data_IF_795744842170
#
_entry.id   IF_795744842170
#
_cell.length_a   1.000
_cell.length_b   1.000
_cell.length_c   1.000
_cell.angle_alpha   90.00
_cell.angle_beta   90.00
_cell.angle_gamma   90.00
#
_symmetry.space_group_name_H-M   'P 1'
#
loop_
_entity.id
_entity.type
_entity.pdbx_description
1 polymer ?
#
# COMPACT_ATOMS: atom_id res chain seq x y z
N UNK A 1 1.43 -18.10 -27.75
CA UNK A 1 1.05 -17.34 -27.01
C UNK A 1 0.49 -16.15 -27.65
N UNK A 2 -0.13 -14.97 -26.72
CA UNK A 2 -1.35 -14.25 -27.11
C UNK A 2 -0.54 -12.71 -26.98
N UNK A 3 0.72 -12.94 -26.85
CA UNK A 3 1.62 -11.51 -26.38
C UNK A 3 3.14 -12.25 -26.72
N UNK A 4 3.15 -11.23 -27.72
CA UNK A 4 4.75 -11.44 -27.96
C UNK A 4 6.36 -10.89 -26.93
N UNK A 5 5.66 -9.97 -26.13
CA UNK A 5 6.04 -9.32 -25.05
C UNK A 5 5.95 -10.49 -23.57
N UNK A 6 5.02 -11.42 -24.10
CA UNK A 6 5.19 -12.23 -22.52
C UNK A 6 5.52 -14.21 -22.78
N UNK A 7 6.67 -13.66 -24.26
CA UNK A 7 6.66 -14.88 -24.96
C UNK A 7 7.88 -15.77 -24.22
N UNK A 8 7.56 -16.62 -23.26
CA UNK A 8 8.41 -17.23 -22.23
C UNK A 8 9.56 -17.77 -23.50
N UNK A 9 9.43 -18.62 -24.26
CA UNK A 9 10.19 -19.07 -25.28
C UNK A 9 10.94 -18.67 -26.00
N UNK A 10 10.52 -17.11 -26.44
CA UNK A 10 11.12 -16.19 -27.31
C UNK A 10 12.33 -15.32 -25.65
N UNK A 11 12.12 -15.18 -24.57
CA UNK A 11 12.81 -14.78 -23.44
C UNK A 11 14.17 -15.99 -22.94
N UNK A 12 13.54 -16.81 -23.26
CA UNK A 12 14.33 -18.38 -23.06
C UNK A 12 15.28 -17.96 -23.72
N UNK A 13 15.06 -18.04 -24.72
CA UNK A 13 16.08 -17.92 -25.90
C UNK A 13 16.92 -16.72 -26.09
N UNK A 14 16.60 -15.78 -25.42
CA UNK A 14 17.69 -14.32 -25.12
C UNK A 14 18.01 -14.20 -23.95
N UNK A 15 17.50 -14.94 -22.94
CA UNK A 15 18.33 -15.11 -21.62
C UNK A 15 19.48 -16.20 -21.53
N UNK A 16 19.27 -17.01 -22.26
CA UNK A 16 19.73 -18.99 -21.99
C UNK A 16 20.70 -19.19 -23.03
N UNK A 17 20.77 -18.46 -24.15
CA UNK A 17 21.05 -18.64 -25.79
C UNK A 17 22.62 -19.06 -25.67
N UNK A 18 22.91 -20.22 -26.09
CA UNK A 18 23.89 -20.44 -26.27
C UNK A 18 24.21 -20.79 -28.32
N UNK A 19 25.32 -19.61 -28.09
CA UNK A 19 25.52 -19.53 -29.58
C UNK A 19 25.27 -17.78 -30.04
N UNK A 20 24.31 -17.60 -31.21
CA UNK A 20 24.31 -16.12 -31.83
C UNK A 20 23.50 -15.81 -30.78
N UNK A 21 24.22 -13.96 -30.65
CA UNK A 21 23.21 -13.49 -29.94
C UNK A 21 21.87 -12.90 -30.15
N UNK A 22 21.03 -13.52 -29.49
CA UNK A 22 19.48 -13.52 -29.75
C UNK A 22 19.27 -12.17 -28.77
N UNK A 23 18.25 -11.12 -29.14
CA UNK A 23 17.53 -10.10 -29.00
C UNK A 23 16.00 -10.02 -29.00
N UNK A 24 15.43 -10.19 -27.48
CA UNK A 24 14.14 -10.35 -27.46
C UNK A 24 13.38 -8.63 -27.08
N UNK A 25 14.02 -7.89 -26.10
CA UNK A 25 13.80 -6.54 -26.00
C UNK A 25 14.69 -5.65 -24.95
N UNK A 26 14.35 -4.72 -24.99
CA UNK A 26 15.41 -4.20 -23.93
C UNK A 26 15.01 -4.28 -22.54
N UNK A 27 15.13 -4.64 -21.75
CA UNK A 27 15.04 -4.86 -20.38
C UNK A 27 14.70 -3.52 -19.85
N UNK A 28 14.08 -3.40 -18.62
CA UNK A 28 13.79 -2.23 -17.94
C UNK A 28 14.24 -2.34 -16.73
N UNK A 29 15.80 -1.95 -16.77
CA UNK A 29 16.55 -1.41 -16.22
C UNK A 29 17.10 -1.13 -15.09
N UNK A 30 16.27 0.05 -15.02
CA UNK A 30 15.91 0.59 -13.88
C UNK A 30 15.04 0.34 -12.67
N UNK A 31 14.30 -0.43 -13.24
CA UNK A 31 12.47 -1.29 -12.43
C UNK A 31 13.65 -2.58 -11.60
N UNK A 32 14.58 -3.38 -12.50
CA UNK A 32 15.51 -4.59 -11.88
C UNK A 32 16.09 -3.79 -10.87
N UNK A 33 16.87 -2.58 -10.96
CA UNK A 33 17.88 -1.89 -9.99
C UNK A 33 17.38 -1.88 -8.90
N UNK A 34 15.99 -0.77 -9.14
CA UNK A 34 14.97 -0.73 -7.24
C UNK A 34 14.49 -1.91 -7.33
N UNK A 35 14.01 -2.44 -7.87
CA UNK A 35 14.04 -3.92 -7.27
C UNK A 35 14.94 -4.42 -6.16
N UNK A 36 16.31 -4.70 -7.04
CA UNK A 36 17.31 -5.17 -6.45
C UNK A 36 17.81 -4.39 -5.10
N UNK A 37 17.37 -3.20 -5.21
CA UNK A 37 17.96 -2.42 -3.96
C UNK A 37 16.79 -2.67 -3.25
N UNK A 38 15.53 -2.46 -3.08
CA UNK A 38 14.75 -2.99 -2.04
C UNK A 38 14.94 -4.42 -1.89
N UNK A 39 14.67 -5.71 -2.45
CA UNK A 39 15.38 -6.58 -2.11
C UNK A 39 16.40 -6.65 -1.10
N UNK A 40 18.06 -5.53 -1.54
CA UNK A 40 19.10 -6.02 -0.42
C UNK A 40 18.51 -5.33 0.65
N UNK A 41 17.24 -4.38 1.03
CA UNK A 41 16.96 -3.38 2.02
C UNK A 41 16.41 -4.72 2.98
N UNK A 42 15.46 -5.52 2.22
CA UNK A 42 14.66 -6.61 2.92
C UNK A 42 15.70 -7.41 3.32
N UNK A 43 16.41 -8.54 2.85
CA UNK A 43 17.59 -9.00 3.72
C UNK A 43 18.41 -8.41 4.56
N UNK A 44 19.03 -7.24 4.74
CA UNK A 44 19.62 -6.33 5.82
C UNK A 44 19.17 -6.40 6.60
N UNK A 45 17.50 -5.56 6.32
CA UNK A 45 16.27 -5.80 7.81
C UNK A 45 16.04 -7.38 8.07
N UNK A 46 16.02 -8.10 7.32
CA UNK A 46 15.57 -9.72 7.81
C UNK A 46 13.80 -9.90 7.54
N UNK A 47 13.67 -10.85 7.12
CA UNK A 47 12.43 -10.65 6.91
C UNK A 47 11.38 -11.11 8.11
N UNK A 48 11.69 -11.60 9.28
CA UNK A 48 10.96 -11.34 10.47
C UNK A 48 10.87 -10.31 10.86
N UNK A 49 11.96 -9.40 11.08
CA UNK A 49 11.65 -7.76 11.34
C UNK A 49 11.05 -7.50 10.60
N UNK A 50 11.03 -7.15 9.62
CA UNK A 50 10.38 -6.77 8.36
C UNK A 50 8.53 -7.16 8.57
N UNK A 51 8.07 -8.32 8.91
CA UNK A 51 7.04 -8.46 9.12
C UNK A 51 6.51 -8.13 10.49
N UNK A 52 7.44 -8.22 11.33
CA UNK A 52 6.88 -7.96 13.16
C UNK A 52 6.75 -6.11 12.63
N UNK A 53 7.36 -5.57 11.86
CA UNK A 53 7.50 -4.30 12.15
C UNK A 53 6.08 -3.40 10.97
N UNK A 54 5.74 -4.50 9.94
CA UNK A 54 4.15 -4.60 8.92
C UNK A 54 3.19 -4.57 10.03
N UNK A 55 3.46 -5.65 10.85
CA UNK A 55 2.08 -6.01 11.82
C UNK A 55 2.05 -4.98 12.75
N UNK A 56 3.09 -4.57 13.51
CA UNK A 56 2.78 -3.63 14.24
C UNK A 56 2.58 -2.03 13.74
N UNK A 57 2.78 -1.50 12.50
CA UNK A 57 1.98 -0.27 11.86
C UNK A 57 0.69 -0.42 11.77
N UNK A 58 0.50 -2.04 10.63
CA UNK A 58 -0.74 -1.82 10.38
C UNK A 58 -2.03 -2.16 11.62
N UNK A 59 -1.53 -2.91 12.64
CA UNK A 59 -2.34 -2.69 14.03
C UNK A 59 -2.82 -1.73 14.72
N UNK A 60 -1.51 -0.91 14.64
CA UNK A 60 -1.40 0.49 15.15
C UNK A 60 -2.59 1.43 14.49
N UNK A 61 -2.76 1.36 13.07
CA UNK A 61 -3.82 2.24 12.11
C UNK A 61 -4.99 1.37 12.29
N UNK A 62 -5.24 0.04 12.63
CA UNK A 62 -6.63 -0.35 12.54
C UNK A 62 -6.99 -0.61 13.88
N UNK A 63 -6.14 -0.10 14.82
CA UNK A 63 -6.78 -0.07 16.00
C UNK A 63 -7.28 1.40 16.22
N UNK A 64 -6.45 2.54 15.78
CA UNK A 64 -6.84 3.48 16.16
C UNK A 64 -7.83 4.37 15.11
N UNK A 65 -7.85 3.50 14.20
CA UNK A 65 -9.53 3.90 13.34
C UNK A 65 -10.60 3.37 14.50
N UNK A 66 -10.12 2.47 14.56
CA UNK A 66 -11.78 1.46 15.14
C UNK A 66 -12.38 3.09 16.70
N UNK A 67 -10.67 2.91 17.30
CA UNK A 67 -10.93 4.55 18.38
C UNK A 67 -11.95 5.61 18.36
N UNK A 68 -11.58 6.03 16.57
CA UNK A 68 -12.33 6.74 15.62
C UNK A 68 -13.24 6.78 15.43
N UNK A 69 -13.85 5.99 15.66
CA UNK A 69 -15.00 5.35 15.18
C UNK A 69 -15.62 4.67 13.85
N UNK A 70 -14.31 4.15 13.39
CA UNK A 70 -14.50 3.84 12.05
C UNK A 70 -14.66 2.27 12.35
N UNK A 71 -14.97 1.52 11.24
CA UNK A 71 -15.22 -0.18 11.04
C UNK A 71 -14.23 -0.84 10.34
N UNK A 72 -13.53 -1.70 10.58
CA UNK A 72 -12.70 -2.39 9.68
C UNK A 72 -13.61 -3.44 8.47
N UNK A 73 -13.54 -2.78 7.35
CA UNK A 73 -14.17 -3.32 6.15
C UNK A 73 -14.01 -5.20 5.73
N UNK A 74 -12.41 -5.19 5.90
CA UNK A 74 -12.24 -7.01 5.85
C UNK A 74 -12.91 -7.87 7.08
N UNK A 75 -13.39 -8.81 6.88
CA UNK A 75 -13.29 -10.12 7.95
C UNK A 75 -12.70 -10.22 9.05
N UNK A 76 -12.43 -10.72 10.11
CA UNK A 76 -11.72 -10.84 11.12
C UNK A 76 -10.87 -12.03 10.28
N UNK A 77 -9.66 -12.77 10.63
CA UNK A 77 -8.59 -13.31 10.08
C UNK A 77 -8.33 -12.83 8.86
N UNK A 78 -8.79 -12.30 7.93
CA UNK A 78 -8.59 -11.46 6.45
C UNK A 78 -8.12 -10.44 6.48
N UNK A 79 -7.55 -9.82 7.21
CA UNK A 79 -7.11 -8.56 7.16
C UNK A 79 -5.26 -8.72 6.97
N UNK A 80 -4.90 -7.99 6.07
CA UNK A 80 -3.47 -7.74 5.92
C UNK A 80 -2.90 -6.95 6.47
N UNK A 81 -1.73 -6.91 7.12
CA UNK A 81 -0.44 -6.62 7.55
C UNK A 81 -0.46 -5.11 6.95
N UNK A 82 -0.13 -4.68 5.95
CA UNK A 82 0.23 -3.71 5.00
C UNK A 82 -0.84 -2.55 4.59
N UNK A 83 -2.07 -3.12 4.08
CA UNK A 83 -3.12 -2.66 3.91
C UNK A 83 -4.32 -2.51 4.84
N UNK A 84 -4.76 -1.25 5.33
CA UNK A 84 -5.83 -1.49 5.70
C UNK A 84 -6.88 -0.80 4.96
N UNK A 85 -8.44 -1.58 5.00
CA UNK A 85 -9.70 -1.27 4.30
C UNK A 85 -10.39 -0.77 5.20
N UNK A 86 -10.62 0.94 5.83
CA UNK A 86 -11.78 1.25 6.54
C UNK A 86 -12.86 1.56 5.80
N UNK A 87 -14.34 1.29 6.34
CA UNK A 87 -15.07 1.07 6.21
C UNK A 87 -15.72 2.83 7.11
N UNK A 88 -16.39 3.79 6.62
CA UNK A 88 -16.90 4.84 6.94
C UNK A 88 -18.50 4.90 7.03
N UNK A 89 -18.62 4.89 8.28
CA UNK A 89 -20.13 4.81 9.05
C UNK A 89 -20.85 5.69 8.83
N UNK A 90 -21.91 5.67 8.21
CA UNK A 90 -23.04 7.20 8.36
C UNK A 90 -22.98 7.78 9.33
N UNK A 91 -22.75 9.28 8.59
CA UNK A 91 -22.42 10.34 9.46
C UNK A 91 -20.98 10.59 10.07
N UNK A 92 -20.29 9.72 10.56
CA UNK A 92 -19.04 9.77 11.13
C UNK A 92 -18.19 10.83 10.70
N UNK A 93 -18.35 11.48 9.23
CA UNK A 93 -17.32 12.31 9.15
C UNK A 93 -18.92 14.23 8.89
N UNK A 94 -19.71 14.01 9.77
CA UNK A 94 -20.16 15.21 9.75
C UNK A 94 -20.58 15.97 8.46
N UNK A 95 -20.38 17.11 8.21
CA UNK A 95 -20.51 17.68 7.43
C UNK A 95 -19.49 17.65 5.97
N UNK A 96 -18.67 16.51 6.17
CA UNK A 96 -17.25 16.58 5.00
C UNK A 96 -17.45 15.21 4.49
N UNK A 97 -17.57 15.29 3.16
CA UNK A 97 -17.12 13.87 2.02
C UNK A 97 -16.05 13.26 2.40
N UNK A 98 -15.98 12.33 2.18
CA UNK A 98 -14.84 11.48 2.13
C UNK A 98 -13.36 12.10 0.84
N UNK A 99 -14.12 12.70 -0.18
CA UNK A 99 -12.98 12.94 -0.71
C UNK A 99 -12.46 14.58 -0.10
N UNK A 100 -13.49 15.27 1.01
CA UNK A 100 -12.69 16.43 1.57
C UNK A 100 -11.79 16.10 2.28
N UNK A 101 -11.90 15.37 3.45
CA UNK A 101 -11.42 14.52 4.46
C UNK A 101 -9.75 13.98 3.58
N UNK A 102 -9.65 13.35 2.49
CA UNK A 102 -8.42 13.27 1.72
C UNK A 102 -7.54 13.92 0.92
N UNK A 103 -8.40 14.97 0.74
CA UNK A 103 -8.18 16.62 -0.04
C UNK A 103 -7.66 17.39 1.12
N UNK A 104 -8.18 17.26 2.58
CA UNK A 104 -7.16 18.00 3.89
C UNK A 104 -5.79 17.14 4.19
N UNK A 105 -6.41 15.94 4.61
CA UNK A 105 -4.74 15.10 4.48
C UNK A 105 -3.96 15.47 4.19
N UNK A 106 -3.82 15.42 2.67
CA UNK A 106 -2.86 16.03 1.81
C UNK A 106 -2.23 16.94 1.56
N UNK A 107 -3.14 18.07 1.65
CA UNK A 107 -2.93 19.63 1.41
C UNK A 107 -2.20 20.24 3.07
N UNK A 108 -3.22 19.72 3.84
CA UNK A 108 -2.67 20.23 5.29
C UNK A 108 -1.26 19.47 5.48
N UNK A 109 -1.31 18.44 5.48
CA UNK A 109 -0.53 17.26 6.67
C UNK A 109 0.53 16.83 5.50
N UNK A 110 -0.06 16.85 4.17
CA UNK A 110 0.99 15.88 3.36
C UNK A 110 1.06 14.20 3.30
N UNK A 111 -0.55 13.88 3.58
CA UNK A 111 -0.47 12.91 3.80
C UNK A 111 -1.63 12.24 3.19
N UNK A 112 -1.50 10.85 2.25
CA UNK A 112 -2.01 10.50 1.12
C UNK A 112 -2.64 9.09 1.20
N UNK A 113 -4.02 8.94 1.13
CA UNK A 113 -4.60 8.20 1.64
C UNK A 113 -5.90 7.59 0.16
N UNK A 114 -5.86 6.64 -0.19
CA UNK A 114 -6.74 5.52 -0.88
C UNK A 114 -8.26 5.67 -0.53
N UNK A 115 -8.84 6.26 -1.93
CA UNK A 115 -10.46 5.87 -1.66
C UNK A 115 -10.99 4.81 -2.11
N UNK A 116 -11.95 4.34 -1.85
CA UNK A 116 -12.31 2.82 -2.57
C UNK A 116 -12.78 3.35 -3.92
N UNK A 117 -12.89 1.63 -4.65
CA UNK A 117 -13.05 1.75 -5.55
C UNK A 117 -14.16 0.93 -6.48
N UNK A 118 -15.13 1.26 -7.83
CA UNK A 118 -16.24 0.50 -7.87
C UNK A 118 -17.38 0.63 -6.95
N UNK A 119 -18.02 -0.41 -6.13
CA UNK A 119 -18.69 -0.48 -5.51
C UNK A 119 -18.71 0.29 -4.04
N UNK A 120 -17.09 0.10 -3.23
CA UNK A 120 -17.23 0.95 -2.37
C UNK A 120 -15.94 2.25 -2.17
N UNK A 121 -16.66 2.79 -3.55
CA UNK A 121 -15.99 4.32 -3.58
C UNK A 121 -17.09 5.17 -2.85
N UNK A 122 -16.44 6.22 -2.35
CA UNK A 122 -17.11 6.96 -1.49
C UNK A 122 -17.38 6.60 0.28
N UNK A 123 -17.21 5.13 0.14
CA UNK A 123 -17.32 4.94 1.47
C UNK A 123 -16.82 3.65 1.91
N UNK A 124 -15.25 3.60 1.65
CA UNK A 124 -14.08 2.63 1.96
C UNK A 124 -12.80 3.84 1.66
N UNK A 125 -11.77 3.54 2.78
CA UNK A 125 -10.86 3.98 2.60
C UNK A 125 -9.97 2.88 2.86
N UNK A 126 -8.86 3.10 1.74
CA UNK A 126 -7.34 2.53 1.65
C UNK A 126 -6.22 3.03 2.61
N UNK A 127 -5.60 2.64 3.36
CA UNK A 127 -4.38 3.25 3.95
C UNK A 127 -3.38 1.69 3.83
N UNK A 128 -2.31 2.46 3.44
CA UNK A 128 -1.31 1.48 3.06
C UNK A 128 -0.21 2.25 4.08
N UNK A 129 0.67 0.80 4.83
CA UNK A 129 1.43 0.48 5.36
C UNK A 129 2.51 -0.03 5.18
N UNK A 130 3.14 0.66 3.91
CA UNK A 130 4.23 -0.63 3.09
C UNK A 130 5.85 0.04 3.29
N UNK A 131 6.60 -0.78 3.15
CA UNK A 131 7.98 -0.72 3.16
C UNK A 131 8.21 0.27 4.03
N UNK A 132 8.63 1.74 3.66
CA UNK A 132 8.96 2.72 4.29
C UNK A 132 8.19 3.22 5.33
N UNK A 133 6.98 3.04 5.19
CA UNK A 133 5.59 3.78 5.43
C UNK A 133 5.41 3.46 6.61
N UNK A 134 5.46 1.83 6.71
CA UNK A 134 5.50 0.80 7.81
C UNK A 134 6.39 0.89 9.29
N UNK A 135 5.83 2.26 10.01
CA UNK A 135 6.24 2.97 11.00
C UNK A 135 5.37 3.09 11.86
N UNK A 136 5.55 2.80 13.15
CA UNK A 136 4.03 2.87 13.91
C UNK A 136 4.07 4.87 14.35
N UNK A 137 5.40 5.73 14.07
CA UNK A 137 4.93 7.03 14.10
C UNK A 137 4.32 7.42 13.05
N UNK A 138 3.95 6.81 11.75
CA UNK A 138 3.81 7.64 10.62
C UNK A 138 2.19 7.03 10.98
N UNK A 139 1.57 5.91 10.95
CA UNK A 139 0.36 5.75 12.23
C UNK A 139 -0.39 6.45 13.02
N UNK A 140 0.80 6.73 14.03
CA UNK A 140 0.41 7.89 14.69
C UNK A 140 -0.13 9.76 14.14
N UNK A 141 0.06 9.69 13.41
CA UNK A 141 0.67 11.11 12.62
C UNK A 141 -0.96 10.79 11.84
N UNK A 142 -0.94 10.11 11.14
CA UNK A 142 -2.08 9.65 10.52
C UNK A 142 -3.62 9.76 11.49
N UNK A 143 -3.43 9.28 12.44
CA UNK A 143 -4.54 9.54 13.25
C UNK A 143 -4.81 10.62 14.09
N UNK A 144 -3.76 11.30 14.28
CA UNK A 144 -3.84 12.43 15.05
C UNK A 144 -4.17 13.75 13.93
N UNK A 145 -3.82 13.53 12.67
CA UNK A 145 -4.13 14.64 11.96
C UNK A 145 -5.78 13.94 11.22
N UNK A 146 -6.13 13.16 11.28
CA UNK A 146 -7.57 12.90 11.03
C UNK A 146 -8.47 12.90 12.30
N UNK A 147 -7.97 13.08 13.85
CA UNK A 147 -9.07 13.35 14.37
C UNK A 147 -8.84 15.05 14.47
N UNK A 148 -8.03 15.78 14.35
CA UNK A 148 -8.04 17.27 14.38
C UNK A 148 -8.93 17.67 13.14
N UNK A 149 -9.08 16.91 12.02
CA UNK A 149 -10.04 17.26 10.61
C UNK A 149 -11.24 16.96 10.77
N UNK A 150 -11.72 15.83 12.41
CA UNK A 150 -13.05 15.14 12.20
C UNK A 150 -13.47 16.10 13.16
N UNK A 151 -12.78 17.07 14.44
CA UNK A 151 -13.56 18.17 15.60
C UNK A 151 -14.14 19.04 15.20
#
# INVERSE_FOLDING_TARGET
PQSWYLDLNMIAKYVTGGGARAYHHTAPISMIMSLHAGLGALLDEGLDAVRARHQAAGDAVKHGMVDLGFELFAAEGHRLAPLSSISIPDGRLGALSEAEVRTRLLGDYGIEIGGGLGPVAGKVWRIGTMGHTARQRNATTLLAALAEILD
#
